data_IF_011932423479
#
_entry.id   IF_011932423479
#
_cell.length_a   1.000
_cell.length_b   1.000
_cell.length_c   1.000
_cell.angle_alpha   90.00
_cell.angle_beta   90.00
_cell.angle_gamma   90.00
#
_symmetry.space_group_name_H-M   'P 1'
#
loop_
_entity.id
_entity.type
_entity.pdbx_description
1 polymer ?
#
# COMPACT_ATOMS: atom_id res chain seq x y z
N UNK A 1 -6.10 4.64 15.14
CA UNK A 1 -6.28 3.89 14.08
C UNK A 1 -5.34 4.00 13.11
N UNK A 2 -5.28 5.43 12.50
CA UNK A 2 -4.39 5.81 11.46
C UNK A 2 -2.99 5.52 11.68
N UNK A 3 -2.34 5.67 12.98
CA UNK A 3 -0.82 5.37 13.13
C UNK A 3 -0.51 3.53 12.97
N UNK A 4 -1.64 2.80 12.65
CA UNK A 4 -1.52 1.53 12.38
C UNK A 4 -1.49 1.39 10.83
N UNK A 5 -1.94 2.47 9.93
CA UNK A 5 -2.19 2.44 8.54
C UNK A 5 -1.29 2.63 7.81
N UNK A 6 -0.03 3.22 8.82
CA UNK A 6 1.29 3.88 8.31
C UNK A 6 2.28 2.90 7.86
N UNK A 7 2.65 2.08 8.88
CA UNK A 7 3.32 0.60 9.02
C UNK A 7 3.01 0.22 7.77
N UNK A 8 1.43 -0.01 7.39
CA UNK A 8 0.79 -1.23 6.43
C UNK A 8 1.57 -0.43 4.59
N UNK A 9 1.06 0.76 5.03
CA UNK A 9 1.81 1.33 3.28
C UNK A 9 3.12 1.80 3.20
N UNK A 10 3.74 1.58 4.11
CA UNK A 10 5.25 1.35 4.45
C UNK A 10 5.55 -0.09 3.95
N UNK A 11 5.56 -1.45 4.31
CA UNK A 11 5.24 -2.65 3.89
C UNK A 11 5.19 -2.64 2.06
N UNK A 12 4.26 -2.05 1.83
CA UNK A 12 3.80 -1.97 0.73
C UNK A 12 4.85 -1.15 -0.54
N UNK A 13 4.91 -0.19 -0.35
CA UNK A 13 6.34 0.83 -0.69
C UNK A 13 7.93 0.00 -0.91
N UNK A 14 7.97 -0.57 0.27
CA UNK A 14 9.08 -1.33 0.07
C UNK A 14 9.22 -2.35 -0.66
N UNK A 15 7.75 -3.00 -0.78
CA UNK A 15 8.09 -4.42 -1.45
C UNK A 15 7.69 -4.16 -2.82
N UNK A 16 7.49 -3.16 -3.36
CA UNK A 16 7.23 -2.49 -4.68
C UNK A 16 8.94 -2.02 -5.43
N UNK A 17 9.44 -1.19 -4.31
CA UNK A 17 10.98 -1.21 -4.33
C UNK A 17 11.83 -2.74 -4.28
N UNK A 18 11.72 -3.13 -3.93
CA UNK A 18 12.72 -4.39 -3.83
C UNK A 18 11.82 -5.28 -5.08
N UNK A 19 10.90 -5.22 -5.44
CA UNK A 19 10.40 -5.66 -6.93
C UNK A 19 11.12 -5.00 -8.10
N UNK A 20 11.08 -3.64 -7.94
CA UNK A 20 11.66 -2.69 -9.15
C UNK A 20 13.21 -3.12 -9.21
N UNK A 21 13.63 -3.39 -8.05
CA UNK A 21 15.29 -3.75 -8.27
C UNK A 21 15.27 -4.87 -8.64
N UNK A 22 14.52 -6.03 -8.10
CA UNK A 22 14.69 -7.26 -8.44
C UNK A 22 14.37 -7.17 -10.27
N UNK A 23 13.79 -6.80 -10.71
CA UNK A 23 13.54 -6.31 -12.37
C UNK A 23 14.51 -5.82 -12.86
N UNK A 24 15.54 -4.93 -12.32
CA UNK A 24 16.77 -4.57 -12.81
C UNK A 24 18.14 -5.60 -12.92
N UNK A 25 18.09 -7.06 -11.72
CA UNK A 25 18.88 -8.08 -11.70
C UNK A 25 17.97 -9.25 -12.49
N UNK A 26 16.95 -9.88 -12.64
CA UNK A 26 16.26 -10.74 -13.71
C UNK A 26 14.97 -10.41 -13.94
N UNK A 27 14.49 -10.11 -15.41
CA UNK A 27 13.46 -9.78 -15.84
C UNK A 27 12.03 -10.50 -15.72
N UNK A 28 12.22 -11.96 -15.43
CA UNK A 28 11.03 -13.09 -15.52
C UNK A 28 10.72 -12.87 -13.89
N UNK A 29 11.79 -12.71 -13.04
CA UNK A 29 11.30 -13.12 -11.47
C UNK A 29 11.08 -11.78 -11.54
N UNK A 30 11.26 -10.74 -11.52
CA UNK A 30 11.13 -9.36 -11.29
C UNK A 30 9.61 -8.66 -12.08
N UNK A 31 8.93 -9.10 -13.09
CA UNK A 31 8.00 -9.34 -13.56
C UNK A 31 7.20 -9.35 -12.32
N UNK A 32 7.02 -10.51 -11.98
CA UNK A 32 6.16 -11.56 -10.81
C UNK A 32 6.19 -10.82 -9.69
N UNK A 33 7.22 -10.17 -9.16
CA UNK A 33 7.78 -9.51 -8.03
C UNK A 33 7.08 -8.50 -7.75
N UNK A 34 7.52 -7.35 -9.06
CA UNK A 34 6.59 -5.93 -9.34
C UNK A 34 5.05 -6.21 -9.39
N UNK A 35 4.65 -7.00 -10.13
CA UNK A 35 2.91 -7.81 -10.49
C UNK A 35 2.60 -7.50 -8.80
N UNK A 36 3.14 -8.57 -8.25
CA UNK A 36 2.71 -8.87 -6.79
C UNK A 36 2.55 -7.28 -5.76
N UNK A 37 3.88 -6.94 -6.17
CA UNK A 37 3.95 -5.28 -5.04
C UNK A 37 2.78 -4.18 -5.74
N UNK A 38 2.58 -3.96 -7.19
CA UNK A 38 1.65 -3.25 -7.11
C UNK A 38 -0.05 -3.90 -6.59
N UNK A 39 0.19 -4.55 -6.56
CA UNK A 39 -1.28 -5.14 -6.19
C UNK A 39 -1.48 -5.12 -4.48
N UNK A 40 -0.31 -5.48 -4.19
CA UNK A 40 -0.43 -5.09 -2.78
C UNK A 40 -0.59 -3.97 -2.34
N UNK A 41 0.05 -2.71 -3.07
CA UNK A 41 0.17 -1.10 -2.97
C UNK A 41 -1.19 -0.33 -3.27
N UNK A 42 -1.91 -1.60 -4.38
CA UNK A 42 -3.40 -0.83 -4.75
C UNK A 42 -4.29 -1.47 -3.55
N UNK A 43 -4.23 -2.49 -2.94
CA UNK A 43 -5.11 -2.98 -1.87
C UNK A 43 -4.66 -2.17 -0.90
N UNK A 44 -3.54 -1.70 -0.26
CA UNK A 44 -3.34 -0.56 0.71
C UNK A 44 -3.50 0.76 0.21
N UNK A 45 -3.77 0.78 -0.64
CA UNK A 45 -3.98 2.50 -0.82
C UNK A 45 -5.78 2.53 -1.20
N UNK A 46 -6.57 1.12 -1.04
CA UNK A 46 -7.78 1.22 -1.08
C UNK A 46 -8.03 1.34 0.53
N UNK A 47 -7.65 0.48 0.78
CA UNK A 47 -7.50 0.67 2.46
C UNK A 47 -7.54 1.66 3.27
N UNK A 48 -6.26 2.20 2.67
CA UNK A 48 -6.07 4.02 3.30
C UNK A 48 -7.07 5.21 2.77
N UNK A 49 -7.61 4.61 2.02
CA UNK A 49 -8.50 5.76 1.49
C UNK A 49 -9.79 5.23 2.53
N UNK A 50 -10.62 3.92 2.37
CA UNK A 50 -11.84 3.34 3.49
C UNK A 50 -11.47 4.17 4.82
N UNK A 51 -9.96 4.03 5.42
CA UNK A 51 -9.95 4.34 6.72
C UNK A 51 -9.89 5.88 7.28
N UNK A 52 -9.12 6.62 5.79
CA UNK A 52 -9.40 8.00 5.87
C UNK A 52 -11.33 8.48 6.06
N UNK A 53 -11.76 8.46 5.07
CA UNK A 53 -13.32 8.60 4.64
C UNK A 53 -13.89 8.27 6.00
N UNK A 54 -13.48 6.65 6.72
CA UNK A 54 -14.13 6.73 8.29
C UNK A 54 -14.21 8.25 9.09
N UNK A 55 -12.72 7.93 9.09
CA UNK A 55 -12.17 9.09 10.04
C UNK A 55 -12.41 10.30 9.47
N UNK A 56 -13.05 11.09 8.72
CA UNK A 56 -14.02 12.55 8.27
C UNK A 56 -15.41 12.14 8.52
N UNK A 57 -16.05 10.73 8.48
CA UNK A 57 -17.34 10.54 8.57
C UNK A 57 -17.86 10.56 10.16
N UNK A 58 -16.56 10.16 11.05
CA UNK A 58 -16.80 10.06 12.33
C UNK A 58 -16.64 11.70 13.05
N UNK A 59 -15.90 12.62 12.13
CA UNK A 59 -15.94 14.02 12.66
C UNK A 59 -16.95 14.67 12.66
N UNK A 60 -18.21 14.51 11.86
CA UNK A 60 -19.48 15.04 11.70
C UNK A 60 -20.02 14.88 12.10
N UNK A 61 -20.55 13.58 13.22
CA UNK A 61 -21.64 13.54 13.79
C UNK A 61 -21.42 14.13 15.34
N UNK A 62 -20.20 14.80 15.64
CA UNK A 62 -20.10 15.94 16.52
C UNK A 62 -20.43 17.45 17.13
N UNK A 63 -21.04 17.56 15.85
CA UNK A 63 -21.48 18.84 15.57
C UNK A 63 -23.05 18.61 15.46
#
# INVERSE_FOLDING_TARGET
>A
MLRKSIPTFRIGVIITLLGGALYFYNEDYGKYVMGSGLVLVSIAMVLYIFFMFRRYGDRKKVN
#
